data_IF_573942693992
#
_entry.id   IF_573942693992
#
_cell.length_a   1.000
_cell.length_b   1.000
_cell.length_c   1.000
_cell.angle_alpha   90.00
_cell.angle_beta   90.00
_cell.angle_gamma   90.00
#
_symmetry.space_group_name_H-M   'P 1'
#
loop_
_entity.id
_entity.type
_entity.pdbx_description
1 polymer ?
#
# COMPACT_ATOMS: atom_id res chain seq x y z
N UNK A 1 -9.55 20.25 32.22
CA UNK A 1 -10.52 19.66 33.33
C UNK A 1 -10.46 18.43 33.75
N UNK A 2 -10.68 18.38 35.70
CA UNK A 2 -10.93 17.36 36.01
C UNK A 2 -11.84 16.56 36.13
N UNK A 3 -12.52 15.03 35.62
CA UNK A 3 -13.67 14.62 35.39
C UNK A 3 -13.46 13.51 36.00
N UNK A 4 -14.63 12.55 36.92
CA UNK A 4 -14.90 11.22 37.35
C UNK A 4 -15.62 10.55 36.19
N UNK A 5 -15.22 9.50 36.22
CA UNK A 5 -15.86 8.75 35.11
C UNK A 5 -15.26 6.86 35.75
N UNK A 6 -16.59 6.25 35.56
CA UNK A 6 -16.57 4.99 35.89
C UNK A 6 -15.88 3.83 34.69
N UNK A 7 -15.07 3.46 34.57
CA UNK A 7 -14.50 2.36 33.93
C UNK A 7 -15.26 0.92 33.97
N UNK A 8 -15.63 0.26 33.02
CA UNK A 8 -15.25 -1.34 33.13
C UNK A 8 -13.92 -1.96 33.49
N UNK A 9 -14.15 -2.99 34.02
CA UNK A 9 -12.66 -3.92 34.51
C UNK A 9 -12.05 -4.34 33.21
N UNK A 10 -12.89 -4.72 32.32
CA UNK A 10 -12.32 -4.93 30.62
C UNK A 10 -11.50 -3.37 30.12
N UNK A 11 -11.95 -2.47 30.23
CA UNK A 11 -11.54 -1.32 29.72
C UNK A 11 -10.16 -0.52 30.69
N UNK A 12 -10.36 -0.85 31.85
CA UNK A 12 -9.43 -0.48 32.71
C UNK A 12 -8.04 -1.29 32.55
N UNK A 13 -7.88 -2.57 32.35
CA UNK A 13 -6.94 -3.57 31.78
C UNK A 13 -6.23 -2.99 30.09
N UNK A 14 -7.22 -2.94 29.27
CA UNK A 14 -6.26 -2.38 28.02
C UNK A 14 -5.89 -0.96 28.60
N UNK A 15 -6.55 -0.49 29.31
CA UNK A 15 -5.60 1.11 29.59
C UNK A 15 -4.35 0.66 30.45
N UNK A 16 -4.28 0.06 30.92
CA UNK A 16 -3.24 -0.42 31.82
C UNK A 16 -1.93 -1.36 30.99
N UNK A 17 -2.02 -2.21 30.48
CA UNK A 17 -1.64 -2.68 29.16
C UNK A 17 -1.09 -1.43 28.63
N UNK A 18 -1.64 -0.53 27.93
CA UNK A 18 -1.43 0.28 26.90
C UNK A 18 -0.80 1.39 27.91
N UNK A 19 -0.68 1.84 29.13
CA UNK A 19 0.25 2.56 30.28
C UNK A 19 1.72 1.46 29.95
N UNK A 20 1.69 0.51 30.10
CA UNK A 20 3.10 -0.70 30.11
C UNK A 20 3.70 -0.44 28.99
N UNK A 21 2.67 -0.66 28.41
CA UNK A 21 3.95 -1.04 27.04
C UNK A 21 4.12 0.85 25.84
N UNK A 22 3.50 1.75 26.10
CA UNK A 22 4.15 2.89 25.61
C UNK A 22 5.02 3.67 26.99
N UNK A 23 4.73 3.51 28.06
CA UNK A 23 5.63 4.04 29.12
C UNK A 23 5.20 5.68 29.10
N UNK A 24 4.03 5.47 28.87
CA UNK A 24 3.17 6.66 29.35
C UNK A 24 2.33 6.94 30.53
N UNK A 25 1.76 8.32 31.10
CA UNK A 25 1.12 8.11 31.60
C UNK A 25 -0.44 7.96 31.50
N UNK A 26 -1.16 7.24 32.14
CA UNK A 26 -2.66 7.10 32.40
C UNK A 26 -3.37 8.39 31.47
N UNK A 27 -3.35 9.21 31.98
CA UNK A 27 -4.11 10.42 31.49
C UNK A 27 -3.56 10.38 29.76
N UNK A 28 -2.35 10.75 29.66
CA UNK A 28 -1.79 10.60 28.26
C UNK A 28 -2.25 9.48 27.25
N UNK A 29 -2.63 8.41 27.68
CA UNK A 29 -2.89 7.06 26.98
C UNK A 29 -4.84 7.83 26.86
N UNK A 30 -5.27 7.83 27.96
CA UNK A 30 -6.63 7.97 27.98
C UNK A 30 -7.05 8.87 26.77
N UNK A 31 -6.40 10.23 27.16
CA UNK A 31 -6.63 11.17 26.30
C UNK A 31 -6.38 11.01 24.70
N UNK A 32 -5.41 10.65 24.04
CA UNK A 32 -5.19 10.67 23.26
C UNK A 32 -6.07 9.07 22.41
N UNK A 33 -6.05 8.17 23.39
CA UNK A 33 -7.69 7.29 23.24
C UNK A 33 -8.98 7.92 22.84
N UNK A 34 -9.23 8.83 23.96
CA UNK A 34 -10.80 9.48 23.29
C UNK A 34 -10.53 10.57 21.92
N UNK A 35 -9.33 11.12 22.14
CA UNK A 35 -9.22 11.92 20.57
C UNK A 35 -9.29 11.34 19.68
N UNK A 36 -8.82 10.56 19.68
CA UNK A 36 -8.58 9.60 17.95
C UNK A 36 -9.89 8.98 17.78
N UNK A 37 -10.53 8.53 18.67
CA UNK A 37 -11.98 7.62 18.99
C UNK A 37 -13.21 8.98 18.56
N UNK A 38 -12.99 10.00 19.01
CA UNK A 38 -13.95 10.72 18.89
C UNK A 38 -13.47 12.41 17.45
N UNK A 39 -12.84 11.77 17.27
CA UNK A 39 -12.08 12.75 16.03
C UNK A 39 -12.57 12.00 14.64
N UNK A 40 -13.99 13.30 14.12
CA UNK A 40 -14.10 12.44 12.77
C UNK A 40 -13.39 11.97 11.70
N UNK A 41 -13.55 10.94 11.49
CA UNK A 41 -12.78 10.38 10.49
C UNK A 41 -12.09 11.44 9.46
N UNK A 42 -11.41 12.08 9.14
CA UNK A 42 -11.21 12.43 8.11
C UNK A 42 -10.35 11.37 6.52
N UNK A 43 -11.76 10.68 6.24
CA UNK A 43 -11.08 9.85 5.15
C UNK A 43 -11.01 10.81 3.67
N UNK A 44 -9.79 10.98 3.78
CA UNK A 44 -9.29 11.49 2.45
C UNK A 44 -9.26 9.90 1.42
N UNK A 45 -10.24 10.08 0.68
CA UNK A 45 -10.24 9.52 -0.74
C UNK A 45 -8.95 9.01 -0.84
N UNK A 46 -8.24 7.83 -0.79
CA UNK A 46 -6.87 6.91 -1.66
C UNK A 46 -6.85 6.81 -2.63
N UNK A 47 -6.03 8.41 -3.60
CA UNK A 47 -6.09 8.61 -4.65
C UNK A 47 -4.84 7.16 -4.95
N UNK A 48 -4.94 5.84 -5.69
CA UNK A 48 -3.63 5.77 -6.19
C UNK A 48 -3.08 6.43 -7.22
N UNK A 49 -1.28 6.70 -7.33
CA UNK A 49 -1.08 7.32 -8.21
C UNK A 49 -0.80 6.34 -9.22
N UNK A 50 -1.08 6.27 -10.88
CA UNK A 50 -0.88 5.65 -11.63
C UNK A 50 0.61 6.11 -12.49
N UNK A 51 1.19 4.95 -12.78
CA UNK A 51 2.27 4.88 -13.18
C UNK A 51 2.26 4.54 -14.44
N UNK A 52 2.46 5.46 -15.36
CA UNK A 52 2.76 5.14 -16.63
C UNK A 52 4.20 4.07 -16.62
N UNK A 53 4.43 3.05 -17.51
CA UNK A 53 4.83 2.27 -17.66
C UNK A 53 5.29 2.66 -19.57
N UNK A 54 6.36 2.21 -20.07
CA UNK A 54 6.74 2.32 -21.13
C UNK A 54 7.22 0.91 -21.21
N UNK A 55 6.62 -0.27 -21.02
CA UNK A 55 6.27 -1.57 -21.05
C UNK A 55 5.00 -1.94 -22.05
N UNK A 56 5.23 -2.50 -23.25
CA UNK A 56 4.59 -3.16 -24.16
C UNK A 56 3.70 -4.23 -23.45
N UNK A 57 1.92 -4.56 -23.28
CA UNK A 57 1.95 -5.79 -22.95
C UNK A 57 2.27 -7.17 -23.65
N UNK A 58 2.51 -8.22 -23.48
CA UNK A 58 3.05 -9.05 -24.66
C UNK A 58 4.33 -8.93 -25.04
N UNK A 59 5.01 -7.61 -25.08
CA UNK A 59 6.21 -7.80 -25.27
C UNK A 59 7.10 -7.77 -24.33
N UNK A 60 8.21 -8.66 -24.11
CA UNK A 60 9.53 -8.27 -23.49
C UNK A 60 11.08 -8.31 -24.69
N UNK A 61 11.38 -7.53 -23.98
CA UNK A 61 12.43 -6.08 -24.26
C UNK A 61 13.58 -7.29 -23.83
N UNK A 62 14.08 -8.39 -23.56
CA UNK A 62 14.71 -9.19 -23.33
C UNK A 62 14.85 -9.99 -23.98
N UNK A 63 13.43 -10.59 -24.83
CA UNK A 63 13.18 -11.79 -25.47
C UNK A 63 13.37 -10.99 -27.33
N UNK A 64 13.47 -10.19 -27.42
CA UNK A 64 13.72 -9.92 -28.80
C UNK A 64 14.59 -9.74 -29.60
N UNK A 65 15.53 -10.65 -29.37
CA UNK A 65 16.41 -11.76 -30.45
C UNK A 65 15.60 -12.97 -30.76
N UNK A 66 14.03 -13.40 -29.65
CA UNK A 66 13.33 -14.80 -30.27
C UNK A 66 12.18 -14.38 -31.76
N UNK A 67 12.29 -13.27 -31.62
CA UNK A 67 11.49 -12.80 -32.48
C UNK A 67 12.25 -12.92 -34.37
N UNK A 68 13.38 -12.54 -34.00
CA UNK A 68 14.41 -12.72 -35.53
C UNK A 68 14.32 -13.93 -35.66
N UNK A 69 14.45 -14.89 -34.79
CA UNK A 69 14.29 -16.67 -35.06
C UNK A 69 13.31 -16.72 -35.62
N UNK A 70 11.92 -16.26 -35.12
CA UNK A 70 10.72 -16.60 -35.34
C UNK A 70 10.45 -15.82 -37.08
N UNK A 71 11.32 -15.04 -37.85
CA UNK A 71 11.14 -14.03 -38.79
C UNK A 71 11.27 -14.98 -40.04
N UNK A 72 12.63 -15.38 -39.36
CA UNK A 72 13.57 -16.82 -40.37
C UNK A 72 13.30 -17.63 -40.63
N UNK A 73 12.29 -18.11 -39.61
CA UNK A 73 11.31 -19.75 -40.41
C UNK A 73 10.16 -19.07 -41.13
N UNK A 74 9.28 -17.94 -41.32
CA UNK A 74 8.64 -17.49 -42.63
C UNK A 74 9.14 -16.82 -43.39
N UNK A 75 9.21 -17.21 -44.81
CA UNK A 75 9.82 -16.23 -46.46
C UNK A 75 10.60 -15.22 -45.67
N UNK A 76 11.61 -14.91 -45.27
CA UNK A 76 12.68 -13.73 -45.12
C UNK A 76 14.00 -13.81 -46.54
N UNK A 77 13.87 -15.52 -47.04
CA UNK A 77 14.95 -15.51 -48.15
C UNK A 77 14.29 -15.04 -49.69
N UNK A 78 12.28 -15.03 -49.44
CA UNK A 78 12.10 -13.93 -50.62
C UNK A 78 12.33 -13.43 -51.21
N UNK A 79 12.03 -11.88 -49.60
CA UNK A 79 12.66 -10.70 -50.41
C UNK A 79 13.50 -9.84 -50.86
N UNK A 80 14.89 -10.57 -49.83
CA UNK A 80 16.28 -10.13 -49.96
C UNK A 80 16.84 -10.52 -51.88
N UNK A 81 16.26 -11.40 -52.27
CA UNK A 81 16.21 -11.53 -54.10
C UNK A 81 16.09 -10.73 -54.83
N UNK A 82 15.20 -9.99 -54.34
CA UNK A 82 14.49 -8.97 -56.00
C UNK A 82 14.98 -7.38 -56.03
N UNK A 83 15.99 -7.50 -55.17
CA UNK A 83 16.94 -6.29 -55.12
C UNK A 83 18.58 -6.25 -55.96
#
# INVERSE_FOLDING_TARGET
MRTTLTLDDDVLRLIQDAVHRERRSMKDVVNDALRCALREPTSTEFVARVHHSALSPGVDPRRLNALVDELLDDDAVAVMRRA
#
